data_IF_953333042868
#
_entry.id   IF_953333042868
#
_cell.length_a   1.000
_cell.length_b   1.000
_cell.length_c   1.000
_cell.angle_alpha   90.00
_cell.angle_beta   90.00
_cell.angle_gamma   90.00
#
_symmetry.space_group_name_H-M   'P 1'
#
loop_
_entity.id
_entity.type
_entity.pdbx_description
1 polymer ?
#
# COMPACT_ATOMS: atom_id res chain seq x y z
N UNK A 1 -11.36 7.25 -17.42
CA UNK A 1 -10.05 7.10 -18.07
C UNK A 1 -9.57 8.40 -18.08
N UNK A 2 -8.64 8.89 -18.38
CA UNK A 2 -7.90 10.24 -19.04
C UNK A 2 -8.44 10.39 -20.19
N UNK A 3 -9.25 11.68 -20.21
CA UNK A 3 -10.12 11.92 -21.61
C UNK A 3 -9.49 12.38 -22.79
N UNK A 4 -7.95 12.73 -22.84
CA UNK A 4 -7.42 13.88 -23.15
C UNK A 4 -5.99 13.26 -24.10
N UNK A 5 -5.45 12.40 -23.66
CA UNK A 5 -4.37 12.28 -24.33
C UNK A 5 -4.18 10.49 -24.61
N UNK A 6 -4.21 9.67 -25.80
CA UNK A 6 -3.90 8.70 -25.99
C UNK A 6 -2.16 8.40 -26.90
N UNK A 7 -1.82 7.44 -26.35
CA UNK A 7 -0.75 6.94 -27.26
C UNK A 7 -0.63 6.77 -28.69
N UNK A 8 -0.18 7.57 -29.42
CA UNK A 8 -0.42 7.51 -31.13
C UNK A 8 0.38 6.56 -31.82
N UNK A 9 1.31 5.84 -30.89
CA UNK A 9 2.17 5.06 -31.65
C UNK A 9 3.06 4.23 -30.25
N UNK A 10 3.06 2.88 -30.07
CA UNK A 10 3.92 2.72 -28.94
C UNK A 10 5.70 2.55 -29.37
N UNK A 11 5.87 2.38 -28.30
CA UNK A 11 7.59 2.29 -28.51
C UNK A 11 7.97 0.78 -28.51
N UNK A 12 8.98 0.34 -29.54
CA UNK A 12 9.45 -1.05 -29.94
C UNK A 12 9.33 -1.84 -28.87
N UNK A 13 9.22 -3.16 -28.84
CA UNK A 13 8.36 -3.81 -27.80
C UNK A 13 7.78 -4.33 -26.85
N UNK A 14 6.74 -2.86 -27.06
CA UNK A 14 5.92 -2.98 -26.36
C UNK A 14 4.38 -3.67 -26.70
N UNK A 15 3.69 -4.49 -26.32
CA UNK A 15 2.29 -4.47 -26.60
C UNK A 15 0.98 -4.19 -26.12
N UNK A 16 0.05 -3.87 -27.09
CA UNK A 16 -1.69 -3.54 -26.25
C UNK A 16 -1.99 -4.91 -25.91
N UNK A 17 -2.48 -4.78 -24.17
CA UNK A 17 -3.15 -5.75 -23.82
C UNK A 17 -4.61 -5.26 -23.30
N UNK A 18 -5.15 -4.54 -23.54
CA UNK A 18 -6.23 -3.63 -23.20
C UNK A 18 -6.56 -2.56 -24.27
N UNK A 19 -8.17 -2.51 -24.72
CA UNK A 19 -8.20 -1.46 -25.12
C UNK A 19 -9.95 -1.22 -24.59
N UNK A 20 -10.37 -0.30 -24.46
CA UNK A 20 -11.39 0.47 -24.33
C UNK A 20 -12.49 0.02 -24.82
N UNK A 21 -13.81 0.03 -24.65
CA UNK A 21 -14.84 -0.14 -25.33
C UNK A 21 -14.88 1.28 -27.01
N UNK A 22 -14.47 1.84 -26.85
CA UNK A 22 -14.36 3.09 -27.58
C UNK A 22 -13.02 2.70 -28.86
N UNK A 23 -12.37 1.83 -28.35
CA UNK A 23 -11.11 1.88 -29.31
C UNK A 23 -10.03 1.98 -28.80
N UNK A 24 -9.71 2.76 -27.64
CA UNK A 24 -8.56 3.55 -27.55
C UNK A 24 -7.74 2.08 -26.36
N UNK A 25 -6.69 2.38 -26.25
CA UNK A 25 -5.72 1.57 -25.79
C UNK A 25 -5.55 2.01 -24.19
N UNK A 26 -5.77 0.94 -23.20
CA UNK A 26 -5.85 0.97 -22.35
C UNK A 26 -4.71 0.28 -21.55
N UNK A 27 -4.44 -0.49 -21.38
CA UNK A 27 -3.33 -0.87 -21.07
C UNK A 27 -1.78 -1.67 -22.18
N UNK A 28 -1.04 -1.27 -21.85
CA UNK A 28 0.21 -1.64 -22.61
C UNK A 28 1.12 -2.13 -21.61
N UNK A 29 2.27 -3.23 -22.22
CA UNK A 29 3.30 -4.25 -21.31
C UNK A 29 4.33 -3.93 -22.31
N UNK A 30 5.46 -4.04 -21.37
CA UNK A 30 7.31 -4.69 -22.33
C UNK A 30 7.39 -5.64 -21.15
N UNK A 31 7.69 -6.90 -21.48
CA UNK A 31 7.95 -8.48 -20.52
C UNK A 31 9.48 -8.19 -20.60
N UNK A 32 10.34 -7.49 -21.30
CA UNK A 32 11.83 -7.58 -21.32
C UNK A 32 12.10 -6.71 -20.28
N UNK A 33 11.22 -5.37 -20.84
CA UNK A 33 12.03 -3.95 -19.89
C UNK A 33 11.42 -3.90 -18.99
N UNK A 34 10.40 -4.96 -18.33
CA UNK A 34 9.07 -5.15 -17.20
C UNK A 34 8.65 -3.59 -17.02
N UNK A 35 8.24 -3.31 -17.75
CA UNK A 35 7.35 -1.61 -18.05
C UNK A 35 5.90 -1.97 -18.32
N UNK A 36 5.20 -1.42 -17.40
CA UNK A 36 3.54 -1.48 -17.87
C UNK A 36 3.04 -0.21 -17.56
N UNK A 37 2.12 -0.04 -18.58
CA UNK A 37 1.22 1.07 -18.67
C UNK A 37 -0.18 1.30 -18.97
N UNK A 38 -1.00 1.22 -17.73
CA UNK A 38 -2.72 1.76 -17.69
C UNK A 38 -3.17 3.24 -18.49
N UNK A 39 -3.67 3.30 -19.20
CA UNK A 39 -4.49 4.82 -19.20
C UNK A 39 -5.80 4.97 -18.38
N UNK A 40 -6.27 3.96 -17.53
CA UNK A 40 -7.12 4.38 -16.80
C UNK A 40 -6.50 4.31 -15.03
N UNK A 41 -7.42 5.39 -14.20
CA UNK A 41 -6.94 4.75 -12.70
C UNK A 41 -7.43 3.72 -11.93
N UNK A 42 -6.70 2.30 -11.49
CA UNK A 42 -6.95 1.29 -11.20
C UNK A 42 -7.05 1.20 -9.62
N UNK A 43 -6.75 2.56 -9.24
CA UNK A 43 -6.90 2.95 -7.78
C UNK A 43 -7.98 3.90 -7.51
N UNK A 44 -8.96 3.70 -8.68
CA UNK A 44 -10.02 4.63 -8.11
C UNK A 44 -11.44 3.57 -7.79
N UNK A 45 -12.06 4.37 -6.97
CA UNK A 45 -13.48 3.04 -6.66
C UNK A 45 -14.23 2.80 -7.88
N UNK A 46 -14.44 3.61 -9.06
CA UNK A 46 -15.07 3.37 -10.26
C UNK A 46 -14.25 2.72 -11.02
N UNK A 47 -13.60 2.32 -11.08
CA UNK A 47 -12.61 1.62 -12.23
C UNK A 47 -13.13 0.02 -12.03
N UNK A 48 -13.68 -0.72 -12.69
CA UNK A 48 -13.95 -2.38 -12.71
C UNK A 48 -12.39 -2.69 -12.38
N UNK A 49 -12.61 -3.94 -11.94
CA UNK A 49 -11.52 -4.89 -11.48
C UNK A 49 -10.55 -4.11 -10.99
N UNK A 50 -10.65 -2.98 -10.26
CA UNK A 50 -9.64 -2.37 -9.94
C UNK A 50 -8.54 -2.82 -9.12
N UNK A 51 -9.06 -3.83 -8.03
CA UNK A 51 -8.09 -4.55 -7.17
C UNK A 51 -7.72 -5.78 -7.61
N UNK A 52 -8.02 -6.35 -8.91
CA UNK A 52 -7.68 -7.49 -9.11
C UNK A 52 -6.60 -7.58 -10.40
N UNK A 53 -6.46 -6.20 -11.22
CA UNK A 53 -5.13 -5.29 -11.32
C UNK A 53 -4.28 -5.59 -10.75
N UNK A 54 -4.26 -4.70 -9.44
CA UNK A 54 -3.32 -4.16 -8.22
C UNK A 54 -2.77 -5.64 -8.12
N UNK A 55 -3.57 -5.96 -7.57
CA UNK A 55 -3.36 -7.43 -7.12
C UNK A 55 -2.00 -8.25 -8.00
N UNK A 56 -2.86 -8.48 -9.50
CA UNK A 56 -1.96 -9.89 -10.60
C UNK A 56 -0.86 -8.31 -10.39
N UNK A 57 -0.23 -6.97 -10.77
CA UNK A 57 0.40 -6.21 -10.72
C UNK A 57 1.50 -6.78 -9.56
N UNK A 58 1.38 -6.93 -8.33
CA UNK A 58 2.13 -6.83 -7.00
C UNK A 58 2.66 -8.38 -6.88
N UNK A 59 1.55 -9.74 -7.53
CA UNK A 59 1.75 -10.83 -6.86
C UNK A 59 2.73 -11.06 -8.05
N UNK A 60 1.64 -11.60 -9.46
CA UNK A 60 2.01 -12.26 -10.49
C UNK A 60 2.97 -11.56 -11.08
N UNK A 61 3.30 -10.29 -11.29
CA UNK A 61 4.24 -9.54 -11.89
C UNK A 61 5.60 -9.13 -10.83
N UNK A 62 5.30 -8.66 -10.00
CA UNK A 62 6.67 -8.51 -9.41
C UNK A 62 6.95 -9.12 -8.46
N UNK A 63 6.41 -10.56 -7.88
CA UNK A 63 6.18 -11.50 -7.03
C UNK A 63 6.55 -11.05 -5.75
N UNK A 64 5.86 -10.02 -5.26
CA UNK A 64 5.99 -10.20 -3.80
C UNK A 64 5.04 -10.81 -3.03
N UNK A 65 5.50 -10.85 -1.70
CA UNK A 65 4.97 -11.86 -0.89
C UNK A 65 3.84 -11.35 0.07
N UNK A 66 2.61 -11.55 0.10
CA UNK A 66 1.44 -10.93 0.97
C UNK A 66 1.69 -10.84 2.25
N UNK A 67 2.95 -10.58 2.60
CA UNK A 67 3.82 -10.60 4.08
C UNK A 67 3.33 -9.54 5.01
N UNK A 68 3.25 -8.17 4.40
CA UNK A 68 2.67 -7.16 5.21
C UNK A 68 1.76 -6.97 5.51
N UNK A 69 1.23 -7.39 7.22
CA UNK A 69 0.44 -7.11 8.24
C UNK A 69 0.46 -5.84 8.75
N UNK A 70 -1.09 -5.05 8.91
CA UNK A 70 -1.17 -4.30 10.11
C UNK A 70 -0.66 -4.75 11.59
N UNK A 71 -0.90 -6.23 11.78
CA UNK A 71 -0.66 -6.16 13.11
C UNK A 71 0.63 -6.55 13.27
N UNK A 72 1.90 -6.95 12.50
CA UNK A 72 2.93 -7.09 12.79
C UNK A 72 3.88 -5.92 12.89
N UNK A 73 3.16 -4.95 12.36
CA UNK A 73 3.71 -3.23 12.34
C UNK A 73 3.88 -3.15 13.57
N UNK A 74 2.44 -3.21 14.35
CA UNK A 74 2.28 -2.64 15.30
C UNK A 74 2.88 -3.11 16.34
N UNK A 75 2.91 -4.43 16.35
CA UNK A 75 3.78 -6.04 17.38
C UNK A 75 5.85 -5.27 17.04
N UNK A 76 6.06 -5.35 15.91
CA UNK A 76 7.75 -4.14 15.47
C UNK A 76 7.73 -3.28 16.27
N UNK A 77 6.58 -2.28 16.22
CA UNK A 77 6.98 -0.79 16.76
C UNK A 77 6.68 -1.13 18.71
N UNK A 78 5.94 -1.97 18.81
CA UNK A 78 5.95 -2.08 20.38
C UNK A 78 7.22 -2.74 21.02
N UNK A 79 7.84 -3.46 20.09
CA UNK A 79 8.77 -4.18 20.45
C UNK A 79 10.50 -3.47 20.53
N UNK A 80 10.09 -2.51 19.26
CA UNK A 80 10.93 -1.43 19.26
C UNK A 80 11.23 -0.22 20.21
N UNK A 81 9.72 -0.38 21.17
CA UNK A 81 9.48 0.60 22.33
C UNK A 81 10.07 -0.06 23.50
N UNK A 82 9.86 -1.52 23.62
CA UNK A 82 10.52 -2.48 24.91
C UNK A 82 11.81 -2.82 24.87
N UNK A 83 12.57 -2.54 23.55
CA UNK A 83 13.64 -2.71 23.43
C UNK A 83 14.80 -1.48 23.05
N UNK A 84 14.07 0.05 23.48
CA UNK A 84 14.67 1.25 23.31
C UNK A 84 14.96 2.05 24.55
N UNK A 85 14.38 1.46 25.57
CA UNK A 85 14.51 1.86 26.76
C UNK A 85 13.53 3.63 26.93
N UNK A 86 12.87 3.79 25.90
CA UNK A 86 12.47 4.92 25.92
C UNK A 86 12.28 5.90 26.96
N UNK A 87 12.44 7.04 27.23
CA UNK A 87 11.91 8.43 28.36
C UNK A 87 10.12 8.67 27.77
N UNK A 88 9.58 8.65 28.86
CA UNK A 88 8.14 8.63 29.13
C UNK A 88 7.33 9.36 27.98
N UNK A 89 8.06 10.71 27.69
CA UNK A 89 7.73 12.06 26.32
C UNK A 89 7.77 11.18 25.03
N UNK A 90 8.27 10.48 24.65
CA UNK A 90 8.56 9.69 23.24
C UNK A 90 7.03 8.61 23.23
N UNK A 91 6.11 8.38 24.60
CA UNK A 91 5.25 7.30 24.56
C UNK A 91 4.36 7.90 24.08
N UNK A 92 3.80 9.21 24.90
CA UNK A 92 2.57 10.49 24.37
C UNK A 92 2.73 10.54 22.56
N UNK A 93 3.73 10.19 22.32
CA UNK A 93 3.94 11.48 20.38
C UNK A 93 3.72 9.84 19.80
N UNK A 94 3.81 9.00 20.06
CA UNK A 94 3.48 7.37 19.49
C UNK A 94 1.51 7.03 19.60
N UNK A 95 1.03 7.46 21.09
CA UNK A 95 0.07 7.62 21.19
C UNK A 95 -0.38 8.30 20.40
N UNK A 96 -0.43 9.38 20.40
CA UNK A 96 -1.16 10.43 19.03
C UNK A 96 -1.01 9.97 18.02
N UNK A 97 0.13 9.34 17.69
CA UNK A 97 0.22 8.72 15.85
C UNK A 97 -0.60 7.42 15.79
N UNK A 98 -1.41 6.84 16.69
CA UNK A 98 -2.00 5.02 16.84
C UNK A 98 -3.41 6.07 17.23
N UNK A 99 -3.64 6.98 17.88
CA UNK A 99 -5.33 7.07 18.71
C UNK A 99 -5.68 7.70 17.54
N UNK A 100 -6.73 7.51 17.03
CA UNK A 100 -7.69 7.64 15.50
C UNK A 100 -7.50 6.67 14.99
N UNK A 101 -7.49 5.38 14.72
CA UNK A 101 -7.83 4.20 14.09
C UNK A 101 -8.05 3.06 15.77
N UNK A 102 -9.32 2.59 14.89
CA UNK A 102 -10.21 1.41 15.87
C UNK A 102 -10.09 0.52 15.94
N UNK A 103 -8.71 0.07 15.41
CA UNK A 103 -8.47 -0.99 15.32
C UNK A 103 -7.24 -1.75 16.23
N UNK A 104 -6.84 -0.86 16.89
CA UNK A 104 -5.93 -0.58 18.45
C UNK A 104 -5.84 -0.68 19.57
N UNK A 105 -7.05 -1.04 20.24
CA UNK A 105 -7.91 -1.00 21.32
C UNK A 105 -7.33 -2.39 22.25
N UNK A 106 -6.50 -3.14 21.34
CA UNK A 106 -5.68 -3.77 22.18
C UNK A 106 -4.22 -3.10 22.64
N UNK A 107 -3.58 -2.75 22.07
CA UNK A 107 -2.30 -1.89 21.83
C UNK A 107 -2.38 -0.94 22.72
N UNK A 108 -3.59 0.08 22.80
CA UNK A 108 -3.78 1.06 23.87
C UNK A 108 -3.50 0.50 25.20
N UNK A 109 -4.05 -0.20 25.28
CA UNK A 109 -3.84 -1.14 26.77
C UNK A 109 -1.98 -1.64 27.13
N UNK A 110 -1.70 -2.41 26.16
CA UNK A 110 -0.18 -2.65 26.48
C UNK A 110 0.73 -1.07 26.90
N UNK A 111 0.47 -0.16 26.03
CA UNK A 111 1.00 0.68 25.66
C UNK A 111 0.67 1.38 27.29
N UNK A 112 -0.26 1.61 27.51
CA UNK A 112 -0.67 2.12 29.25
C UNK A 112 -0.37 1.78 30.20
N UNK A 113 0.01 0.45 30.34
CA UNK A 113 1.06 -0.49 31.06
C UNK A 113 2.55 -0.28 30.95
N UNK A 114 2.70 -0.08 29.83
CA UNK A 114 4.55 0.67 29.50
C UNK A 114 4.28 1.98 29.96
N UNK A 115 3.52 3.34 30.05
CA UNK A 115 3.41 4.16 30.75
C UNK A 115 3.42 4.34 31.70
N UNK A 116 2.36 3.60 32.53
CA UNK A 116 2.33 3.12 33.74
C UNK A 116 3.69 2.92 34.68
N UNK A 117 4.78 2.08 33.79
CA UNK A 117 5.44 1.27 34.40
C UNK A 117 6.81 2.36 34.39
N UNK A 118 7.00 3.32 33.45
CA UNK A 118 7.58 4.58 33.50
C UNK A 118 7.56 6.00 33.97
N UNK A 119 6.33 5.84 34.77
CA UNK A 119 5.76 7.23 35.72
C UNK A 119 5.94 6.40 37.02
N UNK A 120 6.51 5.48 37.72
CA UNK A 120 6.55 4.54 38.74
C UNK A 120 7.82 4.08 38.93
#
# INVERSE_FOLDING_TARGET
MSHGVEAAQLPEGFEVVARSEQGAVAAVENWEKRVYGLQYHPEVTHSPERMDTLRYFLFDVCGISANWNMENVADEEIKVIKAARIDALEVDEIFARIDGYPTYEGLTTELESVRFALEH
#
